data_IF_210995498874
#
_entry.id   IF_210995498874
#
_cell.length_a   1.000
_cell.length_b   1.000
_cell.length_c   1.000
_cell.angle_alpha   90.00
_cell.angle_beta   90.00
_cell.angle_gamma   90.00
#
_symmetry.space_group_name_H-M   'P 1'
#
loop_
_entity.id
_entity.type
_entity.pdbx_description
1 polymer ?
#
# COMPACT_ATOMS: atom_id res chain seq x y z
N UNK A 1 71.46 2.39 -38.96
CA UNK A 1 70.31 1.75 -38.69
C UNK A 1 70.20 1.76 -37.14
N UNK A 2 69.13 3.15 -37.00
CA UNK A 2 68.77 2.82 -35.17
C UNK A 2 67.04 2.98 -35.14
N UNK A 3 66.40 2.07 -35.39
CA UNK A 3 64.76 1.96 -35.41
C UNK A 3 64.07 2.46 -33.73
N UNK A 4 63.10 3.15 -34.36
CA UNK A 4 62.24 4.58 -33.47
C UNK A 4 61.00 3.72 -32.59
N UNK A 5 61.21 3.90 -31.51
CA UNK A 5 60.21 3.24 -30.48
C UNK A 5 58.82 3.11 -30.74
N UNK A 6 58.10 2.24 -30.72
CA UNK A 6 56.48 2.42 -31.24
C UNK A 6 55.91 3.01 -30.02
N UNK A 7 54.71 3.72 -30.11
CA UNK A 7 53.82 4.55 -29.57
C UNK A 7 52.64 3.37 -28.81
N UNK A 8 52.33 3.08 -27.56
CA UNK A 8 51.56 2.50 -27.06
C UNK A 8 49.96 2.88 -27.42
N UNK A 9 49.45 2.60 -28.21
CA UNK A 9 47.78 2.85 -28.61
C UNK A 9 47.23 2.50 -27.25
N UNK A 10 46.77 3.91 -27.08
CA UNK A 10 45.83 3.77 -25.17
C UNK A 10 44.11 3.36 -26.20
N UNK A 11 43.69 2.34 -25.87
CA UNK A 11 42.17 1.97 -26.46
C UNK A 11 41.72 2.91 -25.44
N UNK A 12 39.98 3.15 -26.23
CA UNK A 12 39.16 3.73 -25.48
C UNK A 12 38.65 3.38 -24.17
N UNK A 13 38.87 4.57 -23.11
CA UNK A 13 38.21 4.37 -21.51
C UNK A 13 36.97 3.46 -21.29
N UNK A 14 36.52 1.97 -21.12
CA UNK A 14 35.52 2.19 -20.36
C UNK A 14 34.71 3.04 -19.46
N UNK A 15 33.27 3.30 -20.58
CA UNK A 15 32.92 4.54 -19.67
C UNK A 15 32.30 3.33 -18.53
N UNK A 16 32.54 3.82 -17.08
CA UNK A 16 32.27 3.20 -15.67
C UNK A 16 30.73 3.40 -16.14
N UNK A 17 30.15 2.56 -15.85
CA UNK A 17 28.48 1.84 -15.60
C UNK A 17 28.34 2.62 -14.41
N UNK A 18 27.51 3.81 -14.19
CA UNK A 18 26.95 4.21 -12.62
C UNK A 18 26.24 3.39 -11.98
N UNK A 19 26.27 2.98 -10.75
CA UNK A 19 25.97 1.78 -10.15
C UNK A 19 24.53 2.18 -10.26
N UNK A 20 23.96 0.80 -10.60
CA UNK A 20 22.68 0.49 -10.66
C UNK A 20 22.14 0.55 -9.45
N UNK A 21 21.71 1.31 -8.88
CA UNK A 21 20.75 1.44 -7.47
C UNK A 21 19.44 0.39 -7.69
N UNK A 22 19.52 -1.01 -6.64
CA UNK A 22 18.51 -1.89 -6.73
C UNK A 22 17.31 -1.23 -7.07
N UNK A 23 16.18 -1.59 -7.51
CA UNK A 23 15.26 -1.07 -7.42
C UNK A 23 14.32 -1.01 -6.51
N UNK A 24 13.74 -0.10 -6.20
CA UNK A 24 12.70 0.44 -4.91
C UNK A 24 11.26 -1.03 -5.40
N UNK A 25 11.10 -1.68 -3.41
CA UNK A 25 10.76 -2.77 -3.36
C UNK A 25 9.61 -2.26 -2.48
N UNK A 26 7.90 -1.90 -3.30
CA UNK A 26 7.17 -1.81 -2.37
C UNK A 26 6.16 -2.84 -2.88
N UNK A 27 5.19 -2.94 -1.69
CA UNK A 27 3.70 -3.72 -1.16
C UNK A 27 3.18 -2.60 -1.63
N UNK A 28 1.97 -3.23 -2.44
CA UNK A 28 0.46 -3.04 -2.31
C UNK A 28 -0.66 -3.74 -1.71
N UNK A 29 -1.34 -3.53 -0.89
CA UNK A 29 -2.15 -4.38 0.03
C UNK A 29 -3.62 -3.82 -0.65
N UNK A 30 -4.56 -4.73 -0.12
CA UNK A 30 -5.79 -4.37 -0.46
C UNK A 30 -6.96 -5.72 0.86
N UNK A 31 -7.78 -5.22 1.34
CA UNK A 31 -8.74 -6.47 2.06
C UNK A 31 -9.86 -7.10 1.09
N UNK A 32 -10.12 -8.13 1.46
CA UNK A 32 -11.12 -8.84 1.14
C UNK A 32 -12.73 -8.43 1.59
N UNK A 33 -13.39 -9.46 1.46
CA UNK A 33 -14.93 -9.26 1.59
C UNK A 33 -14.93 -8.89 3.10
N UNK A 34 -15.79 -8.31 4.17
CA UNK A 34 -16.17 -8.88 4.90
C UNK A 34 -17.54 -9.17 5.30
N UNK A 35 -18.66 -8.97 4.49
CA UNK A 35 -20.02 -9.22 5.26
C UNK A 35 -20.48 -10.38 4.19
N UNK A 36 -21.96 -10.72 4.43
CA UNK A 36 -22.42 -11.56 3.69
C UNK A 36 -21.64 -12.85 3.40
N UNK A 37 -20.42 -13.10 4.41
CA UNK A 37 -19.70 -14.43 3.45
C UNK A 37 -20.11 -16.05 3.85
N UNK A 38 -21.58 -16.00 4.47
CA UNK A 38 -21.81 -17.22 4.48
C UNK A 38 -21.54 -17.85 5.67
N UNK A 39 -21.74 -19.24 6.16
CA UNK A 39 -21.37 -19.89 7.68
C UNK A 39 -21.02 -21.40 7.19
N UNK A 40 -19.50 -21.68 7.17
CA UNK A 40 -18.64 -20.72 7.69
C UNK A 40 -18.55 -19.44 6.51
N UNK A 41 -18.05 -18.47 7.30
CA UNK A 41 -17.38 -17.62 6.16
C UNK A 41 -16.31 -17.56 5.44
N UNK A 42 -16.35 -17.04 3.99
CA UNK A 42 -15.32 -17.56 3.79
C UNK A 42 -14.44 -15.82 3.12
N UNK A 43 -13.87 -16.33 3.59
CA UNK A 43 -13.00 -15.26 4.42
C UNK A 43 -12.35 -14.34 2.95
N UNK A 44 -11.33 -16.01 2.34
CA UNK A 44 -10.97 -15.08 0.68
C UNK A 44 -11.89 -14.57 -0.11
N UNK A 45 -13.34 -14.49 0.19
CA UNK A 45 -14.23 -13.81 -1.30
C UNK A 45 -13.37 -12.61 -1.74
N UNK A 46 -13.28 -12.03 -2.72
CA UNK A 46 -13.33 -10.94 -3.24
C UNK A 46 -14.52 -10.51 -4.21
N UNK A 47 -15.05 -9.78 -3.89
CA UNK A 47 -16.24 -9.71 -4.69
C UNK A 47 -16.46 -8.32 -4.91
N UNK A 48 -17.41 -7.92 -3.53
CA UNK A 48 -17.49 -6.36 -3.27
C UNK A 48 -16.42 -5.46 -2.78
N UNK A 49 -15.30 -5.79 -2.16
CA UNK A 49 -14.44 -4.89 -1.83
C UNK A 49 -13.63 -4.40 -3.14
N UNK A 50 -13.60 -2.95 -3.12
CA UNK A 50 -13.11 -2.50 -4.45
C UNK A 50 -11.81 -2.67 -3.66
N UNK A 51 -11.05 -2.63 -2.90
CA UNK A 51 -9.58 -2.86 -3.21
C UNK A 51 -8.86 -4.71 -3.62
N UNK A 52 -9.31 -5.50 -2.74
CA UNK A 52 -9.28 -6.50 -3.88
C UNK A 52 -9.37 -6.31 -5.13
N UNK A 53 -10.86 -6.26 -5.15
CA UNK A 53 -11.28 -5.87 -6.90
C UNK A 53 -9.92 -5.06 -7.68
N UNK A 54 -9.33 -3.93 -6.88
CA UNK A 54 -8.28 -3.45 -7.94
C UNK A 54 -7.33 -4.37 -8.26
N UNK A 55 -6.87 -5.31 -7.31
CA UNK A 55 -5.60 -6.20 -7.22
C UNK A 55 -5.57 -7.03 -8.00
N UNK A 56 -6.87 -7.78 -7.69
CA UNK A 56 -7.51 -9.08 -8.36
C UNK A 56 -7.52 -9.51 -9.90
N UNK A 57 -8.93 -8.21 -10.09
CA UNK A 57 -9.53 -8.11 -11.40
C UNK A 57 -10.61 -9.47 -11.30
N UNK A 58 -10.75 -10.00 -11.12
CA UNK A 58 -11.76 -11.25 -11.32
C UNK A 58 -12.25 -11.84 -9.70
N UNK A 59 -13.51 -12.22 -10.30
CA UNK A 59 -14.10 -12.55 -8.23
C UNK A 59 -13.22 -14.20 -7.98
N UNK A 60 -12.86 -14.05 -6.60
CA UNK A 60 -12.65 -14.98 -6.22
C UNK A 60 -13.22 -15.57 -4.72
N UNK A 61 -12.84 -16.40 -4.31
CA UNK A 61 -13.39 -17.12 -3.02
C UNK A 61 -12.03 -17.64 -2.85
N UNK A 62 -10.65 -18.12 -3.23
CA UNK A 62 -9.76 -18.65 -2.72
C UNK A 62 -8.42 -18.01 -2.59
N UNK A 63 -7.62 -18.29 -1.41
CA UNK A 63 -6.53 -17.37 -1.06
C UNK A 63 -5.70 -17.20 -2.79
N UNK A 64 -5.25 -16.09 -2.60
CA UNK A 64 -4.11 -15.91 -4.15
C UNK A 64 -2.97 -16.67 -3.60
N UNK A 65 -2.40 -17.30 -4.68
CA UNK A 65 -1.06 -18.05 -4.63
C UNK A 65 -0.27 -17.42 -5.74
N UNK A 66 0.90 -16.97 -5.30
CA UNK A 66 1.64 -16.31 -6.09
C UNK A 66 1.36 -14.97 -6.80
N UNK A 67 2.51 -15.02 -7.50
CA UNK A 67 2.38 -13.40 -8.30
C UNK A 67 1.25 -13.41 -9.39
N UNK A 68 1.09 -14.46 -10.23
CA UNK A 68 -0.02 -14.57 -11.47
C UNK A 68 -1.12 -14.08 -11.04
N UNK A 69 -1.38 -14.20 -10.02
CA UNK A 69 -2.68 -14.26 -9.20
C UNK A 69 -3.20 -12.58 -8.91
N UNK A 70 -2.47 -11.91 -9.34
CA UNK A 70 -2.75 -10.45 -9.48
C UNK A 70 -2.29 -9.69 -10.83
N UNK A 71 -3.67 -9.35 -11.07
CA UNK A 71 -3.40 -8.86 -12.58
C UNK A 71 -4.69 -8.21 -12.98
N UNK A 72 -4.97 -7.80 -11.20
CA UNK A 72 -6.66 -6.52 -11.39
C UNK A 72 -5.65 -5.52 -12.23
N UNK A 73 -6.92 -4.36 -12.43
CA UNK A 73 -6.43 -2.90 -13.37
C UNK A 73 -5.87 -2.21 -12.44
N UNK A 74 -5.52 -2.27 -11.31
CA UNK A 74 -4.31 -1.39 -10.37
C UNK A 74 -3.02 -1.72 -10.94
N UNK A 75 -3.29 -3.28 -10.70
CA UNK A 75 -1.89 -4.13 -10.83
C UNK A 75 -1.30 -3.57 -11.86
N UNK A 76 -1.97 -3.67 -13.41
CA UNK A 76 -1.50 -3.35 -14.61
C UNK A 76 -1.47 -1.86 -14.85
N UNK A 77 -1.65 -0.83 -14.31
CA UNK A 77 -1.66 0.39 -14.19
C UNK A 77 -0.56 0.89 -13.81
N UNK A 78 0.21 0.06 -12.08
CA UNK A 78 1.20 0.43 -11.59
C UNK A 78 2.43 -0.12 -12.15
N UNK A 79 2.32 -1.73 -12.59
CA UNK A 79 3.36 -2.45 -13.68
C UNK A 79 3.72 -1.80 -14.78
N UNK A 80 2.64 -0.50 -15.58
CA UNK A 80 3.30 -0.48 -16.99
C UNK A 80 3.77 1.37 -16.45
N UNK A 81 3.13 1.71 -15.35
CA UNK A 81 3.80 2.97 -15.32
C UNK A 81 5.33 3.63 -14.93
N UNK A 82 5.72 2.46 -13.84
CA UNK A 82 7.09 2.30 -13.06
C UNK A 82 7.74 0.78 -13.31
N UNK A 83 8.07 0.14 -14.40
CA UNK A 83 8.54 -1.25 -14.57
C UNK A 83 9.57 -0.96 -14.04
N UNK A 84 10.29 -0.08 -13.33
CA UNK A 84 11.95 -0.09 -12.30
C UNK A 84 11.50 -0.57 -11.12
N UNK A 85 10.30 -0.17 -10.52
CA UNK A 85 9.68 -0.75 -9.37
C UNK A 85 9.12 -2.47 -9.17
N UNK A 86 9.89 -2.87 -7.87
CA UNK A 86 9.98 -3.71 -7.49
C UNK A 86 8.21 -4.28 -6.96
N UNK A 87 7.37 -4.19 -7.55
CA UNK A 87 5.91 -4.27 -7.19
C UNK A 87 5.49 -5.44 -6.79
N UNK A 88 5.09 -5.74 -5.54
CA UNK A 88 4.24 -7.04 -4.66
C UNK A 88 2.85 -6.49 -4.67
N UNK A 89 2.01 -7.41 -4.51
CA UNK A 89 0.91 -7.45 -4.26
C UNK A 89 0.41 -8.14 -3.66
N UNK A 90 -0.34 -7.83 -2.49
CA UNK A 90 -1.53 -8.99 -1.47
C UNK A 90 -2.89 -8.71 -1.26
N UNK A 91 -3.51 -9.57 -1.24
CA UNK A 91 -4.98 -8.99 -0.29
C UNK A 91 -4.78 -10.15 0.93
N UNK A 92 -5.83 -9.52 1.98
CA UNK A 92 -5.84 -9.87 3.04
C UNK A 92 -7.62 -10.11 3.90
N UNK A 93 -7.30 -10.96 4.17
CA UNK A 93 -8.80 -11.30 5.19
C UNK A 93 -9.17 -9.54 5.97
N UNK A 94 -10.28 -9.40 6.42
CA UNK A 94 -10.65 -8.54 7.30
C UNK A 94 -10.88 -9.22 8.52
N UNK A 95 -9.78 -10.03 9.04
CA UNK A 95 -9.69 -10.51 10.37
C UNK A 95 -8.32 -9.69 11.11
N UNK A 96 -9.24 -9.72 12.81
CA UNK A 96 -7.62 -8.88 13.51
C UNK A 96 -6.56 -9.89 13.35
N UNK A 97 -5.33 -8.38 13.40
CA UNK A 97 -4.23 -9.08 13.79
C UNK A 97 -3.08 -10.01 12.27
N UNK A 98 -4.63 -9.42 11.17
CA UNK A 98 -4.03 -10.07 9.55
C UNK A 98 -2.55 -9.42 9.22
N UNK A 99 -2.43 -8.15 9.80
CA UNK A 99 -0.94 -7.91 9.85
C UNK A 99 -0.19 -7.45 10.44
N UNK A 100 -0.36 -8.01 11.68
CA UNK A 100 0.44 -7.87 12.67
C UNK A 100 1.91 -8.49 12.59
N UNK A 101 2.33 -9.20 11.69
CA UNK A 101 3.66 -9.29 10.87
C UNK A 101 4.05 -8.80 9.35
N UNK A 102 4.04 -7.24 10.10
CA UNK A 102 4.60 -6.72 8.96
C UNK A 102 6.14 -6.77 7.95
N UNK A 103 6.01 -6.95 7.12
CA UNK A 103 7.20 -7.67 5.86
C UNK A 103 8.49 -6.24 6.14
N UNK A 104 8.55 -5.36 6.91
CA UNK A 104 9.87 -4.13 6.80
C UNK A 104 11.18 -4.60 6.36
N UNK A 105 11.24 -6.39 6.57
CA UNK A 105 12.60 -6.34 6.01
C UNK A 105 12.90 -6.34 4.70
N UNK A 106 11.70 -6.99 3.74
CA UNK A 106 11.27 -7.35 2.43
C UNK A 106 10.70 -5.97 1.53
N UNK A 107 10.32 -4.85 2.17
CA UNK A 107 9.80 -3.60 1.24
C UNK A 107 10.48 -2.19 1.97
N UNK A 108 10.73 -1.12 0.93
CA UNK A 108 11.07 -0.22 1.13
C UNK A 108 9.73 1.03 1.72
N UNK A 109 8.61 0.78 0.53
CA UNK A 109 7.13 1.08 0.83
C UNK A 109 6.17 0.09 1.01
N UNK A 110 4.96 0.55 2.05
CA UNK A 110 3.82 -0.06 2.00
C UNK A 110 3.08 0.33 2.18
N UNK A 111 1.79 0.56 0.62
CA UNK A 111 0.68 0.99 0.77
C UNK A 111 -0.63 -0.04 1.11
N UNK A 112 -1.26 0.76 1.73
CA UNK A 112 -2.45 -0.19 2.63
C UNK A 112 -3.87 -0.01 1.80
N UNK A 113 -4.15 -0.72 1.24
CA UNK A 113 -5.80 -0.03 0.37
C UNK A 113 -7.08 -0.32 1.28
N UNK A 114 -8.08 0.38 1.34
CA UNK A 114 -9.28 -0.34 2.15
C UNK A 114 -10.28 0.30 1.78
N UNK A 115 -11.30 -0.01 1.76
CA UNK A 115 -12.77 0.75 1.66
C UNK A 115 -12.98 1.86 3.29
N UNK A 116 -13.50 2.83 2.47
CA UNK A 116 -13.07 3.88 3.89
C UNK A 116 -13.96 5.34 3.22
N UNK A 117 -14.66 5.28 2.10
CA UNK A 117 -15.32 6.46 1.47
C UNK A 117 -16.50 6.33 1.30
N UNK A 118 -17.31 6.10 2.04
CA UNK A 118 -18.83 5.67 1.74
C UNK A 118 -20.08 6.50 1.06
N UNK A 119 -19.57 7.83 1.12
CA UNK A 119 -20.47 8.88 1.16
C UNK A 119 -20.51 9.81 -0.28
N UNK A 120 -18.65 9.10 -0.61
CA UNK A 120 -18.33 9.82 -2.16
C UNK A 120 -17.87 9.03 -3.13
N UNK A 121 -17.61 9.15 -4.50
CA UNK A 121 -17.52 8.77 -5.33
C UNK A 121 -16.20 8.94 -5.92
N UNK A 122 -15.84 10.38 -5.67
CA UNK A 122 -14.85 11.65 -6.40
C UNK A 122 -13.89 11.49 -5.48
N UNK A 123 -14.03 10.89 -4.38
CA UNK A 123 -12.37 11.33 -2.88
C UNK A 123 -11.62 10.17 -2.86
N UNK A 124 -10.59 10.41 -2.91
CA UNK A 124 -9.34 9.18 -2.06
C UNK A 124 -8.91 10.06 -0.95
N UNK A 125 -9.09 9.25 0.08
CA UNK A 125 -8.56 9.12 1.61
C UNK A 125 -7.29 8.99 2.22
N UNK A 126 -5.97 9.61 2.37
CA UNK A 126 -4.89 9.12 3.20
C UNK A 126 -5.22 9.19 4.45
N UNK A 127 -4.55 8.64 4.95
CA UNK A 127 -4.48 8.78 7.07
C UNK A 127 -3.13 9.51 7.23
N UNK A 128 -3.12 10.04 8.07
CA UNK A 128 -1.76 11.37 8.20
C UNK A 128 -1.49 10.49 9.62
N UNK A 129 -2.18 9.85 9.89
CA UNK A 129 -1.80 8.69 11.39
C UNK A 129 -2.63 7.14 11.93
N UNK A 130 -2.87 7.12 12.85
CA UNK A 130 -3.77 5.76 13.09
C UNK A 130 -3.64 5.97 15.01
N UNK A 131 -4.57 5.15 15.74
CA UNK A 131 -4.98 5.16 16.85
C UNK A 131 -4.72 3.81 17.27
N UNK A 132 -4.18 3.76 18.51
CA UNK A 132 -4.05 2.59 19.22
C UNK A 132 -5.10 1.27 19.85
N UNK A 133 -5.88 1.65 18.71
CA UNK A 133 -7.76 1.04 19.42
C UNK A 133 -8.06 -0.18 18.16
N UNK A 134 -8.47 -1.20 18.62
CA UNK A 134 -8.96 -1.96 17.27
C UNK A 134 -10.37 -2.49 18.32
N UNK A 135 -11.69 -2.05 17.53
CA UNK A 135 -12.83 -2.34 18.02
C UNK A 135 -14.21 -2.96 16.66
N UNK A 136 -14.54 -3.87 16.97
CA UNK A 136 -16.06 -4.16 16.24
C UNK A 136 -15.80 -5.62 16.03
N UNK A 137 -16.89 -6.21 15.35
CA UNK A 137 -16.42 -7.63 14.71
C UNK A 137 -15.93 -7.95 13.42
N UNK A 138 -14.75 -8.42 13.26
CA UNK A 138 -14.17 -9.26 12.34
C UNK A 138 -14.79 -10.48 11.23
N UNK A 139 -14.26 -10.24 10.04
CA UNK A 139 -15.11 -11.38 8.56
C UNK A 139 -15.32 -12.85 9.65
N UNK A 140 -14.63 -13.08 10.72
CA UNK A 140 -14.45 -14.54 11.04
C UNK A 140 -15.17 -14.89 12.24
N UNK A 141 -15.79 -13.02 12.13
CA UNK A 141 -17.03 -13.01 13.46
C UNK A 141 -16.53 -12.65 14.78
N UNK A 142 -15.01 -12.75 14.89
CA UNK A 142 -14.22 -12.57 16.13
C UNK A 142 -14.83 -10.98 16.49
N UNK A 143 -15.04 -10.75 17.81
CA UNK A 143 -15.70 -9.37 18.51
C UNK A 143 -14.19 -9.04 19.39
N UNK A 144 -13.88 -7.54 19.33
CA UNK A 144 -12.54 -7.26 19.47
C UNK A 144 -13.16 -5.95 20.30
N UNK A 145 -12.31 -5.49 21.19
CA UNK A 145 -12.44 -3.60 21.90
C UNK A 145 -11.57 -3.66 23.18
N UNK A 146 -10.00 -3.23 22.29
CA UNK A 146 -8.80 -2.88 22.89
C UNK A 146 -7.73 -2.65 22.25
N UNK A 147 -6.97 -1.98 22.97
CA UNK A 147 -5.69 -1.63 22.57
C UNK A 147 -5.03 -2.45 21.73
N UNK A 148 -4.07 -1.99 20.38
CA UNK A 148 -3.19 -2.92 19.78
C UNK A 148 -2.40 -3.51 19.82
N UNK A 149 -1.54 -2.29 20.68
CA UNK A 149 -0.08 -2.70 21.40
C UNK A 149 0.32 -2.20 23.13
N UNK A 150 -1.08 -1.40 23.45
CA UNK A 150 -0.92 -1.25 24.88
C UNK A 150 -1.75 -0.07 25.23
N UNK A 151 -1.93 1.40 24.56
CA UNK A 151 -2.72 2.38 24.99
C UNK A 151 -3.78 2.64 24.08
N UNK A 152 -4.69 2.24 24.61
CA UNK A 152 -6.53 2.52 23.36
C UNK A 152 -6.35 3.99 23.07
N UNK A 153 -5.74 4.88 23.96
CA UNK A 153 -5.95 6.07 23.39
C UNK A 153 -4.52 6.84 22.76
N UNK A 154 -3.83 6.31 22.46
CA UNK A 154 -2.57 6.90 21.68
C UNK A 154 -3.23 6.93 20.77
N UNK A 155 -2.49 8.12 19.96
CA UNK A 155 -2.27 8.33 18.54
C UNK A 155 -0.83 8.07 17.84
N UNK A 156 -0.37 7.16 16.87
CA UNK A 156 0.55 7.22 16.27
C UNK A 156 0.82 7.85 15.01
N UNK A 157 1.62 9.00 15.19
CA UNK A 157 1.63 9.91 13.75
C UNK A 157 2.78 9.47 13.53
N UNK A 158 2.76 9.69 11.45
CA UNK A 158 3.26 9.20 10.81
C UNK A 158 4.77 10.26 10.98
N UNK A 159 5.44 9.50 10.85
CA UNK A 159 7.05 10.23 10.70
C UNK A 159 7.11 11.30 9.86
N UNK A 160 7.86 12.46 10.05
CA UNK A 160 7.88 13.81 9.73
C UNK A 160 7.86 13.66 7.93
N UNK A 161 8.72 12.56 7.23
CA UNK A 161 8.95 12.71 5.79
C UNK A 161 7.50 11.96 4.93
N UNK A 162 7.00 10.89 5.95
CA UNK A 162 5.64 10.33 5.40
C UNK A 162 4.36 11.62 5.65
N UNK A 163 4.13 11.97 6.88
CA UNK A 163 3.76 13.29 6.82
C UNK A 163 3.32 14.33 6.45
N UNK A 164 4.71 14.77 5.81
CA UNK A 164 4.93 15.95 4.74
C UNK A 164 4.41 15.71 3.76
N UNK A 165 4.88 14.11 2.99
CA UNK A 165 4.42 13.85 1.76
C UNK A 165 2.92 13.59 2.00
N UNK A 166 2.12 13.43 2.58
CA UNK A 166 0.35 13.10 3.03
C UNK A 166 0.05 14.40 3.08
N UNK A 167 0.66 15.50 3.64
CA UNK A 167 0.11 16.85 3.44
C UNK A 167 0.31 17.49 2.05
N UNK A 168 1.43 17.51 1.63
CA UNK A 168 1.63 18.01 0.33
C UNK A 168 0.67 17.64 -0.26
N UNK A 169 -0.13 16.16 -0.50
CA UNK A 169 -1.30 15.97 -1.54
C UNK A 169 -2.70 16.00 -0.90
N UNK A 170 -3.10 16.89 0.00
CA UNK A 170 -4.10 17.19 0.03
C UNK A 170 -5.00 17.98 -0.28
N UNK A 171 -5.85 18.46 -0.96
CA UNK A 171 -6.48 19.32 -2.27
C UNK A 171 -6.27 18.61 -3.35
N UNK A 172 -5.24 18.26 -3.90
CA UNK A 172 -4.65 17.67 -5.38
C UNK A 172 -6.02 16.50 -5.88
N UNK A 173 -5.92 17.20 -7.50
CA UNK A 173 -6.50 16.36 -8.19
C UNK A 173 -6.15 15.45 -9.04
N UNK A 174 -6.36 13.82 -8.77
CA UNK A 174 -5.86 12.78 -9.35
C UNK A 174 -6.73 12.06 -10.38
N UNK A 175 -6.98 12.23 -11.64
CA UNK A 175 -7.57 11.42 -12.56
C UNK A 175 -8.92 11.82 -11.84
N UNK A 176 -9.57 12.84 -11.43
CA UNK A 176 -10.62 13.03 -11.41
C UNK A 176 -11.05 13.01 -9.93
N UNK A 177 -10.27 12.58 -9.13
CA UNK A 177 -10.73 12.35 -7.65
C UNK A 177 -9.88 13.51 -6.97
N UNK A 178 -10.63 14.21 -5.47
CA UNK A 178 -10.21 14.85 -4.90
C UNK A 178 -9.16 14.19 -3.80
N UNK A 179 -8.07 14.47 -3.37
CA UNK A 179 -6.96 13.71 -2.11
C UNK A 179 -7.62 14.13 -0.81
N UNK A 180 -8.32 13.83 0.10
CA UNK A 180 -8.38 14.29 1.12
C UNK A 180 -7.44 13.77 2.02
N UNK A 181 -7.05 14.08 3.41
CA UNK A 181 -6.23 13.54 4.46
C UNK A 181 -7.32 14.06 5.80
N UNK A 182 -6.87 12.43 6.40
CA UNK A 182 -7.90 12.50 7.40
C UNK A 182 -6.56 11.87 8.65
N UNK A 183 -7.09 12.91 9.72
CA UNK A 183 -6.24 12.81 10.91
C UNK A 183 -6.62 11.52 11.47
N UNK A 184 -6.09 10.88 12.39
CA UNK A 184 -5.91 9.62 13.03
C UNK A 184 -7.41 10.10 14.08
N UNK A 185 -8.39 9.48 14.40
CA UNK A 185 -9.36 9.50 14.89
C UNK A 185 -10.05 8.30 15.55
N UNK A 186 -10.13 8.40 16.46
CA UNK A 186 -11.07 7.11 17.38
C UNK A 186 -11.94 6.32 16.58
N UNK A 187 -12.61 7.03 16.14
CA UNK A 187 -13.99 6.61 15.33
C UNK A 187 -13.60 5.34 14.09
N UNK A 188 -12.14 5.25 13.76
CA UNK A 188 -11.15 4.78 13.00
C UNK A 188 -10.92 3.27 13.74
N UNK A 189 -11.19 2.68 13.83
CA UNK A 189 -10.68 1.97 15.21
C UNK A 189 -11.01 0.21 14.62
N UNK A 190 -11.29 0.49 13.30
CA UNK A 190 -11.74 -0.94 12.50
C UNK A 190 -10.12 -1.53 11.64
N UNK A 191 -10.53 -2.52 11.11
CA UNK A 191 -9.06 -2.96 10.04
C UNK A 191 -8.23 -2.31 9.78
N UNK A 192 -8.78 -1.02 9.13
CA UNK A 192 -7.84 -0.07 8.25
C UNK A 192 -6.93 0.39 9.37
N UNK A 193 -7.75 0.70 10.28
CA UNK A 193 -6.60 1.74 11.33
C UNK A 193 -5.70 0.38 12.13
N UNK A 194 -6.05 -1.05 12.21
CA UNK A 194 -5.06 -1.64 12.63
C UNK A 194 -3.86 -2.21 12.23
N UNK A 195 -4.29 -2.35 10.83
CA UNK A 195 -3.31 -2.55 9.83
C UNK A 195 -2.20 -1.18 9.28
N UNK A 196 -2.56 0.18 9.60
CA UNK A 196 -2.21 1.22 9.37
C UNK A 196 -1.17 1.60 10.97
N UNK A 197 -1.65 1.10 11.86
CA UNK A 197 -0.94 1.40 13.11
C UNK A 197 0.00 0.40 13.22
N UNK A 198 -0.05 -0.69 13.07
CA UNK A 198 1.26 -2.05 12.98
C UNK A 198 2.11 -1.41 11.71
N UNK A 199 2.01 -1.13 10.21
CA UNK A 199 2.27 -0.36 9.53
C UNK A 199 3.34 0.71 10.02
N UNK A 200 2.81 1.57 10.29
CA UNK A 200 3.32 2.77 11.32
C UNK A 200 4.13 2.19 12.78
N UNK A 201 3.42 1.56 12.95
CA UNK A 201 4.98 0.71 14.32
C UNK A 201 6.30 0.16 13.82
N UNK A 202 6.11 -0.36 13.27
CA UNK A 202 7.20 -1.46 12.43
C UNK A 202 7.82 -0.18 12.03
N UNK A 203 7.54 0.75 11.45
CA UNK A 203 8.43 2.36 10.49
C UNK A 203 9.33 2.96 12.12
N UNK A 204 8.60 3.00 12.79
CA UNK A 204 8.79 3.65 13.91
C UNK A 204 10.11 2.83 15.01
N UNK A 205 9.76 1.53 15.00
CA UNK A 205 10.39 0.46 15.64
C UNK A 205 11.74 0.09 14.26
N UNK A 206 11.68 0.64 13.54
CA UNK A 206 13.08 0.12 12.55
C UNK A 206 13.98 0.81 12.69
N UNK A 207 15.25 0.15 12.89
CA UNK A 207 17.05 0.27 12.91
C UNK A 207 17.29 1.00 11.88
N UNK A 208 18.51 1.21 11.68
CA UNK A 208 19.21 1.88 10.58
C UNK A 208 19.39 0.79 9.16
N UNK A 209 18.82 -0.44 9.72
CA UNK A 209 19.45 -1.25 8.73
C UNK A 209 17.52 -2.21 7.80
N UNK A 210 17.01 -1.31 9.10
CA UNK A 210 15.36 -1.58 7.98
C UNK A 210 15.31 -0.91 7.15
N UNK A 211 14.85 -1.64 5.97
CA UNK A 211 14.70 -0.53 4.41
C UNK A 211 13.44 -0.01 4.17
N UNK A 212 12.67 -0.39 5.26
CA UNK A 212 10.86 0.05 5.18
C UNK A 212 11.03 1.56 5.67
N UNK A 213 10.63 2.68 4.88
CA UNK A 213 10.89 4.15 5.00
C UNK A 213 9.67 4.86 4.83
N UNK A 214 8.90 3.92 3.96
CA UNK A 214 7.73 4.74 4.30
C UNK A 214 6.12 4.10 4.53
N UNK A 215 5.36 3.97 5.12
CA UNK A 215 4.12 3.14 5.11
C UNK A 215 2.98 4.37 5.07
N UNK A 216 1.78 3.64 4.39
CA UNK A 216 0.59 4.96 4.19
C UNK A 216 -0.83 3.75 3.76
N UNK A 217 -1.72 4.53 4.12
CA UNK A 217 -3.06 4.12 4.40
C UNK A 217 -3.51 4.56 3.19
N UNK A 218 -4.31 4.31 2.68
CA UNK A 218 -5.77 5.13 1.44
C UNK A 218 -6.65 4.77 1.41
N UNK A 219 -7.68 5.27 1.95
CA UNK A 219 -9.33 4.83 2.00
C UNK A 219 -9.60 5.22 0.14
N UNK A 220 -10.34 3.91 -0.79
CA UNK A 220 -10.86 4.48 -1.55
C UNK A 220 -12.24 4.25 -1.73
N UNK A 221 -13.45 4.85 -2.19
CA UNK A 221 -14.51 4.52 -2.56
C UNK A 221 -15.02 3.33 -3.07
N UNK A 222 -16.16 2.98 -3.19
CA UNK A 222 -16.79 2.10 -4.39
C UNK A 222 -16.74 2.57 -5.58
N UNK A 223 -15.88 1.64 -6.48
CA UNK A 223 -16.37 2.15 -7.31
C UNK A 223 -17.77 1.80 -8.34
N UNK A 224 -17.73 3.95 -8.62
CA UNK A 224 -19.10 4.07 -9.40
C UNK A 224 -19.63 3.57 -10.51
N UNK A 225 -21.17 3.15 -10.79
CA UNK A 225 -21.15 2.35 -11.53
C UNK A 225 -20.88 1.22 -11.62
N UNK A 226 -19.89 0.39 -11.22
CA UNK A 226 -19.10 -0.60 -11.26
C UNK A 226 -17.78 -0.55 -12.18
N UNK A 227 -17.52 0.92 -12.34
CA UNK A 227 -16.24 1.68 -13.06
C UNK A 227 -14.77 1.37 -12.41
N UNK A 228 -14.10 0.15 -12.05
CA UNK A 228 -12.73 -0.22 -11.86
C UNK A 228 -12.02 0.47 -12.73
N UNK A 229 -12.16 0.86 -13.92
CA UNK A 229 -10.57 1.10 -14.61
C UNK A 229 -10.52 2.36 -14.04
N UNK A 230 -11.51 3.41 -13.82
CA UNK A 230 -11.94 4.77 -13.62
C UNK A 230 -11.13 4.94 -12.04
N UNK A 231 -11.60 3.97 -10.85
CA UNK A 231 -10.96 4.22 -10.11
C UNK A 231 -9.51 3.34 -9.48
N UNK A 232 -9.09 2.70 -10.08
CA UNK A 232 -7.58 1.94 -10.91
C UNK A 232 -6.51 3.24 -11.28
N UNK A 233 -7.32 3.94 -12.25
CA UNK A 233 -6.52 5.19 -12.79
C UNK A 233 -6.34 6.03 -12.00
N UNK A 234 -7.05 6.92 -10.69
CA UNK A 234 -6.95 7.31 -9.51
C UNK A 234 -5.90 6.81 -9.11
N UNK A 235 -6.36 5.26 -8.27
CA UNK A 235 -5.43 4.87 -7.38
C UNK A 235 -4.35 4.82 -7.88
N UNK A 236 -3.70 4.37 -8.99
CA UNK A 236 -2.61 4.50 -9.42
C UNK A 236 -1.69 5.61 -9.35
N UNK A 237 -2.41 6.84 -10.38
CA UNK A 237 -1.91 7.92 -9.81
C UNK A 237 -1.53 8.46 -8.37
N UNK A 238 -2.62 8.57 -7.38
CA UNK A 238 -2.16 8.67 -6.10
C UNK A 238 -0.41 7.57 -5.69
N UNK A 239 -0.91 6.28 -5.47
CA UNK A 239 0.20 5.59 -5.26
C UNK A 239 1.16 5.89 -5.66
N UNK A 240 1.65 6.22 -6.88
CA UNK A 240 3.02 6.82 -7.60
C UNK A 240 3.20 8.07 -7.37
N UNK A 241 2.73 8.61 -6.59
CA UNK A 241 2.93 10.13 -6.14
C UNK A 241 3.71 9.89 -4.77
N UNK A 242 3.32 8.99 -3.80
CA UNK A 242 3.03 8.68 -2.70
C UNK A 242 4.67 7.44 -2.93
N UNK A 243 5.00 6.37 -3.56
CA UNK A 243 6.65 6.44 -3.98
C UNK A 243 7.72 6.80 -5.09
N UNK A 244 7.35 7.86 -5.35
CA UNK A 244 8.36 8.26 -6.13
C UNK A 244 9.33 9.09 -5.22
N UNK A 245 10.34 8.45 -5.54
CA UNK A 245 11.62 8.94 -4.92
C UNK A 245 12.10 10.61 -4.18
#
# INVERSE_FOLDING_TARGET
>A
MRSAPETPEVGPAKKAEAPSQAPVRVLVTGFNDWRELGDPPQLWRCRDNPSCRLLLGDETQTEPSGADSFDGPLVARLRAAQPEIEWTFATMPVTWGVFAEVPSDRYEVIVNLGLGVYDRFDALQLEAGAYDLRQGKDAAGVERAEAIRGEADRVLAAPQAVAARVQALEGERVAGYEVVVAKAREDNAYLCNETHFSALSALAEGGADDPLRAAYFLHIPYAKDGDYEALAEGVAGLVLRLVEP
#
